data_IF_305803378520
#
_entry.id   IF_305803378520
#
_cell.length_a   1.000
_cell.length_b   1.000
_cell.length_c   1.000
_cell.angle_alpha   90.00
_cell.angle_beta   90.00
_cell.angle_gamma   90.00
#
_symmetry.space_group_name_H-M   'P 1'
#
loop_
_entity.id
_entity.type
_entity.pdbx_description
1 polymer ?
#
# COMPACT_ATOMS: atom_id res chain seq x y z
N UNK A 1 -34.58 -2.84 28.98
CA UNK A 1 -34.63 -1.55 27.95
C UNK A 1 -33.41 -0.90 28.11
N UNK A 2 -32.76 -1.76 26.77
CA UNK A 2 -31.51 -1.25 26.41
C UNK A 2 -31.70 -0.08 25.21
N UNK A 3 -32.05 1.37 25.70
CA UNK A 3 -32.15 2.23 24.23
C UNK A 3 -30.64 2.40 23.91
N UNK A 4 -30.62 1.84 22.59
CA UNK A 4 -29.51 2.35 21.47
C UNK A 4 -29.70 3.74 21.18
N UNK A 5 -28.79 4.17 21.36
CA UNK A 5 -28.90 6.09 20.90
C UNK A 5 -28.28 5.62 19.43
N UNK A 6 -29.09 6.42 18.35
CA UNK A 6 -29.03 6.62 17.29
C UNK A 6 -28.24 7.23 17.09
N UNK A 7 -26.61 6.95 16.73
CA UNK A 7 -26.14 7.79 16.17
C UNK A 7 -26.36 8.71 14.70
N UNK A 8 -26.99 10.43 14.30
CA UNK A 8 -27.42 10.48 13.44
C UNK A 8 -26.75 10.28 12.01
N UNK A 9 -27.35 9.21 11.36
CA UNK A 9 -26.71 8.91 10.24
C UNK A 9 -27.71 8.78 9.00
N UNK A 10 -27.69 9.72 8.12
CA UNK A 10 -28.89 9.75 7.07
C UNK A 10 -27.63 8.62 6.19
N UNK A 11 -28.87 7.84 5.73
CA UNK A 11 -28.62 6.22 4.86
C UNK A 11 -27.82 6.87 3.95
N UNK A 12 -26.47 6.78 3.93
CA UNK A 12 -25.37 6.44 2.85
C UNK A 12 -25.68 5.77 1.48
N UNK A 13 -26.72 6.37 1.02
CA UNK A 13 -26.35 5.95 -0.77
C UNK A 13 -25.44 6.32 -0.97
N UNK A 14 -24.59 5.25 -1.01
CA UNK A 14 -23.26 5.05 -2.48
C UNK A 14 -23.74 5.77 -3.76
N UNK A 15 -23.63 6.49 -4.02
CA UNK A 15 -23.25 7.02 -5.53
C UNK A 15 -22.02 6.65 -6.10
N UNK A 16 -22.41 5.96 -7.06
CA UNK A 16 -20.98 4.94 -7.55
C UNK A 16 -20.22 6.32 -8.15
N UNK A 17 -18.85 6.62 -7.81
CA UNK A 17 -18.49 7.68 -8.77
C UNK A 17 -18.13 7.16 -10.44
N UNK A 18 -18.50 7.47 -10.79
CA UNK A 18 -18.25 7.15 -12.71
C UNK A 18 -16.90 8.01 -12.54
N UNK A 19 -16.48 7.07 -13.90
CA UNK A 19 -15.08 7.42 -14.48
C UNK A 19 -14.90 8.83 -14.84
N UNK A 20 -15.83 9.41 -14.84
CA UNK A 20 -15.83 11.14 -14.81
C UNK A 20 -15.97 12.18 -14.21
N UNK A 21 -16.37 11.47 -12.85
CA UNK A 21 -16.42 12.46 -11.66
C UNK A 21 -15.09 12.51 -11.14
N UNK A 22 -13.94 12.93 -11.37
CA UNK A 22 -13.08 12.54 -11.17
C UNK A 22 -12.94 14.60 -10.57
N UNK A 23 -12.79 15.14 -9.53
CA UNK A 23 -12.59 16.50 -9.59
C UNK A 23 -11.34 17.03 -10.15
N UNK A 24 -11.16 17.37 -11.52
CA UNK A 24 -10.24 18.49 -11.71
C UNK A 24 -9.68 19.58 -11.09
N UNK A 25 -8.97 19.11 -10.09
CA UNK A 25 -8.03 20.22 -9.25
C UNK A 25 -7.56 19.03 -8.45
N UNK A 26 -6.55 19.37 -8.01
CA UNK A 26 -5.41 19.11 -6.81
C UNK A 26 -5.64 17.79 -6.22
N UNK A 27 -5.30 16.66 -6.98
CA UNK A 27 -5.71 15.13 -6.27
C UNK A 27 -4.51 14.44 -6.40
N UNK A 28 -3.27 15.00 -5.27
CA UNK A 28 -2.54 14.47 -4.63
C UNK A 28 -3.10 12.72 -4.51
N UNK A 29 -1.95 12.09 -4.95
CA UNK A 29 -1.92 10.44 -4.80
C UNK A 29 -2.51 10.36 -3.91
N UNK A 30 -1.75 10.88 -2.60
CA UNK A 30 -1.95 10.64 -1.04
C UNK A 30 -3.08 11.02 -0.54
N UNK A 31 -4.08 11.51 -1.60
CA UNK A 31 -5.23 11.84 -1.23
C UNK A 31 -6.28 11.05 -0.13
N UNK A 32 -5.96 9.82 -0.67
CA UNK A 32 -6.97 8.55 -0.46
C UNK A 32 -6.33 8.17 1.17
N UNK A 33 -4.94 8.40 1.27
CA UNK A 33 -4.73 8.33 2.71
C UNK A 33 -4.68 9.53 3.47
N UNK A 34 -4.56 10.91 3.15
CA UNK A 34 -4.31 12.03 3.78
C UNK A 34 -5.84 12.26 4.54
N UNK A 35 -6.79 11.78 3.74
CA UNK A 35 -8.06 12.10 4.40
C UNK A 35 -8.45 11.13 5.82
N UNK A 36 -6.76 10.62 6.14
CA UNK A 36 -7.10 10.27 7.34
C UNK A 36 -6.32 11.03 8.43
N UNK A 37 -6.74 11.60 9.27
CA UNK A 37 -6.02 12.42 10.44
C UNK A 37 -5.86 11.56 11.24
N UNK A 38 -4.80 10.48 10.96
CA UNK A 38 -4.62 9.12 11.33
C UNK A 38 -2.87 8.87 11.95
N UNK A 39 -3.01 7.58 12.14
CA UNK A 39 -1.70 6.68 12.25
C UNK A 39 -0.74 7.41 11.00
N UNK A 40 -1.49 6.80 9.72
CA UNK A 40 -0.67 7.37 8.46
C UNK A 40 -0.30 8.43 7.85
N UNK A 41 -0.79 9.59 8.62
CA UNK A 41 -0.14 10.87 8.34
C UNK A 41 0.99 11.39 8.62
N UNK A 42 1.95 11.03 9.45
CA UNK A 42 3.67 11.26 9.50
C UNK A 42 3.91 10.52 8.76
N UNK A 43 3.67 9.05 8.17
CA UNK A 43 4.45 8.46 7.44
C UNK A 43 4.49 9.46 5.82
N UNK A 44 3.11 9.29 5.31
CA UNK A 44 3.18 10.49 4.27
C UNK A 44 3.68 11.86 4.42
N UNK A 45 3.85 12.89 5.58
CA UNK A 45 4.52 13.90 5.48
C UNK A 45 6.11 13.29 5.59
N UNK A 46 6.33 12.29 6.12
CA UNK A 46 8.16 11.69 5.88
C UNK A 46 8.34 11.82 4.67
N UNK A 47 7.35 10.62 3.64
CA UNK A 47 7.61 10.50 2.62
C UNK A 47 7.43 11.72 1.72
N UNK A 48 6.92 12.63 1.88
CA UNK A 48 6.81 14.02 0.74
C UNK A 48 7.93 14.59 1.46
N UNK A 49 8.39 14.94 2.57
CA UNK A 49 9.85 15.33 2.43
C UNK A 49 10.90 14.90 2.28
N UNK A 50 11.00 13.57 2.17
CA UNK A 50 11.98 13.00 1.90
C UNK A 50 11.57 12.88 -0.34
N UNK A 51 10.96 13.25 -0.43
CA UNK A 51 10.73 12.79 -2.18
C UNK A 51 11.31 14.75 -2.45
N UNK A 52 11.03 15.67 -1.65
CA UNK A 52 11.19 17.21 -1.89
C UNK A 52 11.89 17.51 -1.20
N UNK A 53 13.09 16.81 -0.41
CA UNK A 53 14.23 17.60 -0.70
C UNK A 53 15.02 18.18 -1.48
N UNK A 54 15.60 19.22 -0.89
CA UNK A 54 16.47 19.89 -2.25
C UNK A 54 17.56 19.02 -2.98
N UNK A 55 18.19 19.22 -4.30
CA UNK A 55 19.04 18.99 -4.32
C UNK A 55 18.86 17.27 -5.10
N UNK A 56 18.09 16.26 -3.81
CA UNK A 56 18.47 14.96 -4.74
C UNK A 56 17.23 14.61 -3.41
N UNK A 57 16.53 13.34 -4.04
CA UNK A 57 15.99 13.06 -3.18
C UNK A 57 15.99 12.02 -2.05
N UNK A 58 15.51 12.46 -0.44
CA UNK A 58 16.95 11.14 0.91
C UNK A 58 15.74 9.89 -0.13
N UNK A 59 17.40 9.11 0.74
CA UNK A 59 17.07 7.61 -0.04
C UNK A 59 15.82 7.13 1.35
N UNK A 60 15.61 6.29 0.82
CA UNK A 60 13.92 5.97 2.33
C UNK A 60 13.52 4.49 2.17
N UNK A 61 13.71 4.07 3.11
CA UNK A 61 13.59 3.15 4.09
C UNK A 61 11.84 3.02 4.34
N UNK A 62 10.87 1.92 3.98
CA UNK A 62 10.19 1.66 4.24
C UNK A 62 10.23 0.23 5.22
N UNK A 63 9.68 0.15 6.39
CA UNK A 63 9.60 -1.17 7.43
C UNK A 63 8.25 -1.04 7.37
N UNK A 64 8.10 -2.74 7.61
CA UNK A 64 6.45 -2.96 7.99
C UNK A 64 6.53 -4.34 8.25
N UNK A 65 5.13 -5.06 8.84
CA UNK A 65 4.83 -6.38 8.56
C UNK A 65 4.50 -6.62 7.14
N UNK A 66 4.70 -7.94 6.89
CA UNK A 66 3.95 -8.50 5.53
C UNK A 66 2.79 -7.94 5.16
N UNK A 67 2.24 -7.83 4.09
CA UNK A 67 0.90 -7.17 3.62
C UNK A 67 0.95 -6.22 3.83
N UNK A 68 1.36 -5.02 4.41
CA UNK A 68 0.94 -3.86 5.41
C UNK A 68 1.25 -3.03 3.83
N UNK A 69 1.25 -2.59 2.88
CA UNK A 69 1.17 -2.24 1.61
C UNK A 69 2.39 -1.50 1.40
N UNK A 70 4.27 -2.22 1.71
CA UNK A 70 5.21 -1.66 1.65
C UNK A 70 5.34 -1.38 0.20
N UNK A 71 5.14 -1.69 -0.85
CA UNK A 71 4.80 -1.73 -2.21
C UNK A 71 3.99 -0.67 -2.89
N UNK A 72 2.77 -0.99 -2.44
CA UNK A 72 1.80 0.12 -2.92
C UNK A 72 2.40 1.76 -2.71
N UNK A 73 2.98 1.66 -1.34
CA UNK A 73 3.43 3.02 -0.58
C UNK A 73 4.57 3.70 -1.18
N UNK A 74 5.51 2.84 -2.09
CA UNK A 74 6.30 3.32 -2.79
C UNK A 74 6.05 3.84 -4.00
N UNK A 75 4.81 3.29 -4.23
CA UNK A 75 4.40 3.32 -5.80
C UNK A 75 3.56 4.79 -5.58
N UNK A 76 3.28 5.22 -3.85
CA UNK A 76 2.39 5.86 -4.18
C UNK A 76 3.67 7.58 -3.84
N UNK A 77 4.69 7.19 -3.52
CA UNK A 77 5.64 7.82 -3.03
C UNK A 77 6.30 8.19 -4.84
N UNK A 78 6.14 7.73 -5.71
CA UNK A 78 7.04 7.35 -7.58
C UNK A 78 6.02 8.82 -7.41
N UNK A 79 4.65 8.44 -7.74
CA UNK A 79 3.22 9.38 -8.19
C UNK A 79 3.38 10.83 -7.77
N UNK A 80 3.56 10.74 -6.68
CA UNK A 80 3.96 11.94 -5.87
C UNK A 80 5.01 12.70 -6.48
N UNK A 81 6.32 12.19 -6.87
CA UNK A 81 7.03 12.56 -7.00
C UNK A 81 6.79 13.25 -8.63
N UNK A 82 6.21 12.48 -9.41
CA UNK A 82 5.78 12.89 -10.87
C UNK A 82 4.71 14.13 -10.86
N UNK A 83 4.14 13.91 -10.10
CA UNK A 83 2.69 15.07 -9.66
C UNK A 83 3.24 16.48 -9.41
N UNK A 84 4.35 16.51 -8.39
CA UNK A 84 5.28 17.70 -8.11
C UNK A 84 6.48 17.93 -8.96
N UNK A 85 6.58 17.11 -10.31
CA UNK A 85 8.00 17.80 -10.90
C UNK A 85 8.91 17.20 -10.73
N UNK A 86 9.45 16.72 -9.76
CA UNK A 86 10.14 16.03 -9.00
C UNK A 86 10.92 15.22 -10.13
N UNK A 87 10.22 14.58 -10.89
CA UNK A 87 10.11 13.10 -11.52
C UNK A 87 9.43 13.30 -12.99
N UNK A 88 9.97 13.97 -13.88
CA UNK A 88 9.32 14.26 -15.11
C UNK A 88 8.19 13.06 -15.79
N UNK A 89 7.24 12.98 -16.16
CA UNK A 89 5.82 12.35 -16.73
C UNK A 89 6.32 11.30 -17.55
N UNK A 90 6.28 9.99 -16.59
CA UNK A 90 6.82 8.76 -17.71
C UNK A 90 8.08 8.47 -17.15
N UNK A 91 8.60 9.05 -16.21
CA UNK A 91 9.87 8.48 -15.74
C UNK A 91 9.89 7.17 -15.26
N UNK A 92 10.82 6.42 -15.14
CA UNK A 92 10.89 4.72 -15.47
C UNK A 92 10.36 4.59 -13.56
N UNK A 93 9.97 3.57 -13.26
CA UNK A 93 9.38 3.22 -11.95
C UNK A 93 10.15 1.61 -12.14
N UNK A 94 11.40 1.16 -11.70
CA UNK A 94 11.37 0.19 -11.74
C UNK A 94 11.72 -0.84 -10.45
N UNK A 95 10.96 -1.89 -10.04
CA UNK A 95 10.96 -2.45 -8.96
C UNK A 95 11.90 -3.67 -9.13
N UNK A 96 12.72 -4.24 -8.30
CA UNK A 96 13.50 -5.07 -8.00
C UNK A 96 13.36 -6.18 -6.64
N UNK A 97 12.53 -7.44 -7.06
CA UNK A 97 12.38 -8.09 -5.86
C UNK A 97 13.47 -8.55 -5.58
N UNK A 98 14.11 -8.17 -4.42
CA UNK A 98 15.44 -9.12 -3.95
C UNK A 98 14.99 -10.55 -3.29
N UNK A 99 13.51 -11.01 -3.09
CA UNK A 99 13.11 -12.06 -2.83
C UNK A 99 13.59 -13.37 -3.76
N UNK A 100 13.67 -13.07 -5.17
CA UNK A 100 14.17 -13.98 -5.92
C UNK A 100 15.65 -14.47 -6.26
N UNK A 101 15.98 -13.29 -5.17
CA UNK A 101 17.95 -14.16 -5.63
C UNK A 101 18.43 -14.04 -4.12
N UNK A 102 17.10 -14.71 -3.05
CA UNK A 102 18.17 -15.10 -1.84
C UNK A 102 19.32 -15.96 -1.83
N UNK A 103 19.47 -16.61 -2.69
CA UNK A 103 20.99 -17.65 -2.37
C UNK A 103 21.13 -17.93 -4.23
N UNK A 104 21.20 -16.30 -4.55
CA UNK A 104 21.87 -16.62 -6.08
C UNK A 104 22.78 -15.28 -6.09
N UNK A 105 23.39 -14.74 -5.65
CA UNK A 105 24.63 -13.32 -5.13
C UNK A 105 25.35 -13.06 -6.65
N UNK A 106 25.29 -14.07 -7.46
CA UNK A 106 26.13 -13.69 -9.19
C UNK A 106 25.34 -12.90 -9.75
N UNK A 107 23.94 -13.80 -9.99
CA UNK A 107 23.05 -13.48 -10.12
C UNK A 107 22.21 -11.85 -10.00
N UNK A 108 21.57 -11.64 -8.64
CA UNK A 108 21.28 -10.73 -7.53
C UNK A 108 22.24 -9.35 -8.36
N UNK A 109 23.48 -9.75 -8.49
CA UNK A 109 24.45 -8.56 -8.26
C UNK A 109 24.53 -8.43 -9.99
N UNK A 110 24.34 -9.17 -11.22
CA UNK A 110 24.51 -9.06 -12.38
C UNK A 110 23.16 -8.10 -13.19
N UNK A 111 22.25 -8.35 -12.18
CA UNK A 111 20.69 -7.77 -12.67
C UNK A 111 20.11 -6.70 -11.42
N UNK A 112 21.21 -6.32 -10.87
CA UNK A 112 20.88 -5.33 -10.18
C UNK A 112 21.73 -3.96 -10.76
N UNK A 113 22.99 -4.58 -10.44
CA UNK A 113 23.89 -3.76 -10.93
C UNK A 113 24.82 -3.78 -12.39
N UNK A 114 24.43 -4.73 -12.71
CA UNK A 114 24.93 -4.85 -14.32
C UNK A 114 24.33 -3.38 -15.03
N UNK A 115 25.66 -3.88 -16.63
CA UNK A 115 24.95 -2.81 -17.60
C UNK A 115 23.60 -3.27 -18.24
N UNK A 116 22.80 -2.00 -18.23
CA UNK A 116 21.48 -2.21 -18.72
C UNK A 116 20.29 -2.94 -17.80
N UNK A 117 20.54 -2.98 -16.33
CA UNK A 117 19.60 -3.75 -16.06
C UNK A 117 19.28 -2.45 -14.84
N UNK A 118 18.63 -2.96 -13.91
CA UNK A 118 17.75 -2.50 -12.69
C UNK A 118 17.83 -1.36 -12.32
N UNK A 119 19.25 -0.66 -12.17
CA UNK A 119 19.90 0.27 -11.60
C UNK A 119 20.09 1.53 -12.61
N UNK A 120 20.35 0.54 -14.06
CA UNK A 120 20.23 1.71 -15.17
C UNK A 120 19.10 2.22 -15.63
N UNK A 121 18.08 1.22 -15.83
CA UNK A 121 17.09 1.49 -16.10
C UNK A 121 15.67 2.29 -15.20
N UNK A 122 16.49 2.37 -13.48
CA UNK A 122 15.77 3.40 -12.90
C UNK A 122 16.65 4.92 -13.01
N UNK A 123 17.86 5.23 -13.57
CA UNK A 123 18.06 6.69 -13.92
C UNK A 123 17.53 7.89 -14.43
N UNK A 124 16.75 8.28 -13.85
CA UNK A 124 16.16 10.02 -14.02
C UNK A 124 14.50 9.08 -13.14
N UNK A 125 14.44 8.39 -12.52
CA UNK A 125 13.54 7.96 -12.04
C UNK A 125 13.51 7.55 -10.47
N UNK A 126 12.79 6.29 -10.46
CA UNK A 126 12.49 5.64 -9.27
C UNK A 126 13.04 3.87 -9.43
N UNK A 127 14.09 3.36 -8.42
CA UNK A 127 14.48 2.24 -7.94
C UNK A 127 13.49 1.61 -6.56
N UNK A 128 12.89 0.87 -7.02
CA UNK A 128 12.17 0.54 -5.61
C UNK A 128 12.84 -0.77 -5.19
N UNK A 129 13.28 -1.07 -4.08
CA UNK A 129 13.99 -2.51 -3.93
C UNK A 129 12.99 -3.03 -2.89
N UNK A 130 12.37 -4.14 -3.27
CA UNK A 130 11.29 -4.72 -2.29
C UNK A 130 11.69 -6.10 -1.70
N UNK A 131 12.15 -6.23 -0.48
CA UNK A 131 12.65 -6.82 0.49
C UNK A 131 13.61 -6.94 0.83
N UNK A 132 14.83 -5.95 0.73
CA UNK A 132 16.19 -6.19 0.50
C UNK A 132 16.74 -6.85 1.63
N UNK A 133 16.28 -7.41 2.79
CA UNK A 133 16.91 -8.41 3.64
C UNK A 133 17.12 -9.85 3.07
N UNK A 134 16.26 -10.23 1.95
CA UNK A 134 16.54 -10.71 1.05
C UNK A 134 17.80 -10.53 -0.01
N UNK A 135 18.52 -9.68 0.13
CA UNK A 135 19.49 -9.39 -0.61
C UNK A 135 20.70 -10.20 -0.04
N UNK A 136 21.47 -10.77 -1.34
CA UNK A 136 22.94 -11.01 -0.95
C UNK A 136 23.81 -10.65 -0.21
N UNK A 137 24.72 -11.05 0.87
CA UNK A 137 25.59 -9.92 1.64
C UNK A 137 26.40 -9.48 0.60
N UNK A 138 27.08 -9.73 -0.54
CA UNK A 138 28.14 -9.02 -1.07
C UNK A 138 26.82 -8.03 -2.34
N UNK A 139 26.18 -8.49 -2.65
CA UNK A 139 24.88 -7.07 -2.91
C UNK A 139 24.84 -6.08 -2.17
N UNK A 140 24.29 -6.25 -0.74
CA UNK A 140 23.66 -5.56 -0.07
C UNK A 140 24.78 -4.64 0.47
N UNK A 141 26.31 -5.24 0.35
CA UNK A 141 27.55 -4.50 1.28
C UNK A 141 27.81 -3.16 0.32
N UNK A 142 27.72 -3.74 -1.40
CA UNK A 142 27.54 -3.00 -2.21
C UNK A 142 26.53 -1.51 -2.26
N UNK A 143 25.27 -1.74 -2.15
CA UNK A 143 24.32 -0.94 -2.14
C UNK A 143 24.35 -0.06 -0.90
N UNK A 144 25.21 -0.64 0.14
CA UNK A 144 25.00 0.01 1.35
C UNK A 144 26.37 1.18 0.85
N UNK A 145 27.57 0.73 0.47
CA UNK A 145 28.61 1.45 0.10
C UNK A 145 28.20 2.47 -0.66
N UNK A 146 27.91 2.58 -1.98
CA UNK A 146 27.20 3.45 -2.68
C UNK A 146 26.23 4.51 -2.23
N UNK A 147 25.56 4.05 -0.77
CA UNK A 147 24.33 4.94 -0.12
C UNK A 147 25.38 5.82 0.93
N UNK A 148 26.16 5.40 1.34
CA UNK A 148 27.28 5.50 2.57
C UNK A 148 28.03 6.95 1.44
N UNK A 149 28.71 6.67 0.45
CA UNK A 149 29.55 7.31 0.01
C UNK A 149 29.04 8.39 -1.12
N UNK A 150 27.45 8.33 -0.89
CA UNK A 150 26.95 9.36 -1.75
C UNK A 150 27.26 9.46 -3.54
N UNK A 151 27.33 8.28 -3.85
CA UNK A 151 27.90 7.39 -4.88
C UNK A 151 26.91 9.06 -6.70
N UNK A 152 27.93 9.24 -7.34
CA UNK A 152 27.20 9.74 -8.19
C UNK A 152 25.93 8.61 -9.38
N UNK A 153 26.23 7.38 -9.10
CA UNK A 153 25.02 6.51 -9.84
C UNK A 153 23.87 6.70 -9.29
N UNK A 154 23.79 6.96 -7.78
CA UNK A 154 22.49 6.65 -7.00
C UNK A 154 21.72 8.70 -7.16
N UNK A 155 22.50 9.21 -7.87
CA UNK A 155 21.96 11.01 -7.46
C UNK A 155 20.67 11.06 -8.61
N UNK A 156 21.12 10.17 -9.45
CA UNK A 156 19.99 10.98 -10.69
C UNK A 156 18.78 9.58 -10.31
N UNK A 157 18.72 8.91 -8.99
CA UNK A 157 17.70 8.16 -9.11
C UNK A 157 17.11 8.03 -7.37
N UNK A 158 15.62 8.25 -7.62
CA UNK A 158 14.88 7.70 -6.01
C UNK A 158 14.94 6.43 -5.38
N UNK A 159 15.73 6.53 -4.71
CA UNK A 159 16.09 4.97 -3.95
C UNK A 159 15.11 4.86 -2.83
N UNK A 160 14.08 4.22 -2.77
CA UNK A 160 13.33 3.56 -1.98
C UNK A 160 13.46 1.97 -1.87
N UNK A 161 13.59 1.77 -0.47
CA UNK A 161 13.62 0.03 -0.27
C UNK A 161 13.04 -0.16 0.91
N UNK A 162 12.02 -1.48 0.87
CA UNK A 162 11.03 -2.19 1.45
C UNK A 162 11.78 -2.97 2.42
N UNK A 163 11.62 -3.06 3.67
CA UNK A 163 12.22 -4.18 4.70
C UNK A 163 10.89 -4.75 5.79
N UNK A 164 11.15 -5.92 5.62
CA UNK A 164 9.88 -6.44 6.33
C UNK A 164 10.60 -6.70 8.36
N UNK A 165 9.42 -6.47 9.22
CA UNK A 165 10.03 -6.39 10.66
C UNK A 165 10.64 -7.15 11.20
N UNK A 166 10.03 -8.44 10.56
CA UNK A 166 10.71 -9.54 11.43
C UNK A 166 12.69 -9.76 10.50
N UNK A 167 12.68 -8.77 9.48
CA UNK A 167 14.07 -9.23 9.64
C UNK A 167 14.95 -9.22 10.52
N UNK A 168 16.31 -10.08 10.48
CA UNK A 168 17.45 -9.86 11.31
C UNK A 168 17.44 -8.94 11.72
N UNK A 169 18.08 -9.15 12.88
CA UNK A 169 18.80 -7.20 13.57
C UNK A 169 19.63 -6.59 13.29
N UNK A 170 20.48 -7.53 12.65
CA UNK A 170 21.83 -6.92 11.92
C UNK A 170 22.11 -6.55 10.41
N UNK A 171 20.82 -7.07 9.93
CA UNK A 171 20.49 -6.77 9.11
C UNK A 171 19.39 -5.20 9.07
N UNK A 172 18.56 -5.47 9.85
CA UNK A 172 17.87 -4.16 9.95
C UNK A 172 18.30 -2.82 10.53
N UNK A 173 19.72 -3.34 11.49
CA UNK A 173 20.31 -2.01 11.97
C UNK A 173 21.68 -1.98 10.62
N UNK A 174 22.04 -2.42 9.50
CA UNK A 174 22.84 -1.81 8.64
C UNK A 174 21.97 -0.70 7.78
N UNK A 175 20.80 -1.45 7.29
CA UNK A 175 20.12 -0.59 6.65
C UNK A 175 19.49 0.71 7.36
N UNK A 176 18.78 0.76 8.43
CA UNK A 176 18.79 1.80 9.51
C UNK A 176 20.05 2.32 9.77
N UNK A 177 20.65 2.16 9.99
CA UNK A 177 21.77 3.09 10.09
C UNK A 177 22.36 4.23 8.70
N UNK A 178 21.84 3.84 7.93
CA UNK A 178 22.26 4.53 6.40
C UNK A 178 21.10 5.60 5.81
N UNK A 179 19.78 5.06 6.05
CA UNK A 179 18.97 5.70 5.13
C UNK A 179 18.22 6.70 6.36
N UNK A 180 18.21 7.98 5.61
CA UNK A 180 18.40 9.17 6.62
C UNK A 180 16.91 9.37 6.72
N UNK A 181 15.72 8.77 5.36
CA UNK A 181 14.71 8.65 5.78
C UNK A 181 14.10 7.37 6.03
N UNK A 182 13.01 7.92 7.13
CA UNK A 182 12.66 6.03 7.86
C UNK A 182 10.87 5.85 8.03
N UNK A 183 10.11 5.42 7.55
CA UNK A 183 9.40 4.75 7.26
C UNK A 183 8.71 3.88 7.69
N UNK A 184 7.86 3.71 8.56
CA UNK A 184 7.62 2.84 9.14
C UNK A 184 5.95 2.24 9.29
N UNK A 185 5.36 1.51 8.34
CA UNK A 185 3.97 0.68 8.27
C UNK A 185 3.32 0.36 9.41
N UNK A 186 2.54 0.60 9.72
CA UNK A 186 2.05 -0.16 11.03
C UNK A 186 1.09 -0.91 10.82
N UNK A 187 0.98 -2.65 11.49
CA UNK A 187 -0.04 -3.53 10.94
C UNK A 187 -1.74 -3.00 11.31
N UNK A 188 -2.37 -3.34 9.99
CA UNK A 188 -3.68 -3.25 9.92
C UNK A 188 -4.80 -3.41 11.08
N UNK A 189 -3.90 -3.95 11.93
CA UNK A 189 -5.03 -4.06 13.32
C UNK A 189 -4.59 -2.99 14.40
N UNK A 190 -3.52 -2.22 14.55
CA UNK A 190 -3.36 -1.11 14.78
C UNK A 190 -3.60 0.59 13.91
N UNK A 191 -4.26 0.72 12.91
CA UNK A 191 -4.52 1.59 12.10
C UNK A 191 -6.21 1.80 13.09
N UNK A 192 -6.91 2.91 13.12
CA UNK A 192 -7.81 3.78 13.65
C UNK A 192 -9.08 2.83 12.80
N UNK A 193 -10.16 3.52 13.41
CA UNK A 193 -11.61 2.89 12.55
C UNK A 193 -11.63 3.57 11.10
N UNK A 194 -11.81 4.80 11.57
CA UNK A 194 -12.07 5.76 10.69
C UNK A 194 -10.68 5.43 9.53
N UNK A 195 -9.60 5.28 9.77
CA UNK A 195 -8.57 4.81 8.83
C UNK A 195 -9.16 3.30 8.22
N UNK A 196 -9.21 2.09 8.49
CA UNK A 196 -10.53 1.09 8.13
C UNK A 196 -11.04 1.00 7.38
N UNK A 197 -12.41 2.22 7.75
CA UNK A 197 -13.68 2.51 7.22
C UNK A 197 -12.76 3.27 6.00
N UNK A 198 -11.97 4.32 5.96
CA UNK A 198 -12.05 4.45 4.46
C UNK A 198 -10.75 3.80 3.57
N UNK A 199 -10.37 2.60 3.87
CA UNK A 199 -9.75 1.44 3.15
C UNK A 199 -10.95 0.21 3.10
N UNK A 200 -12.03 0.16 3.31
CA UNK A 200 -12.99 -0.72 3.08
C UNK A 200 -13.88 -0.09 1.95
N UNK A 201 -14.25 0.97 2.16
CA UNK A 201 -14.72 2.39 1.30
C UNK A 201 -14.10 1.91 -0.53
N UNK A 202 -12.54 2.59 -0.28
CA UNK A 202 -11.44 2.33 -1.60
C UNK A 202 -11.99 0.65 -2.04
N UNK A 203 -11.97 -0.17 -1.36
CA UNK A 203 -11.74 -1.70 -2.18
C UNK A 203 -13.53 -1.41 -2.68
N UNK A 204 -14.13 -1.37 -2.10
CA UNK A 204 -15.77 -1.92 -2.41
C UNK A 204 -15.91 -0.95 -3.47
N UNK A 205 -15.35 0.45 -3.69
CA UNK A 205 -15.30 1.05 -4.99
C UNK A 205 -14.80 0.36 -6.36
N UNK A 206 -13.29 -0.03 -5.43
CA UNK A 206 -12.71 -0.54 -6.65
C UNK A 206 -13.32 -1.88 -7.34
N UNK A 207 -14.00 -2.35 -6.74
CA UNK A 207 -14.63 -3.84 -6.91
C UNK A 207 -15.72 -3.40 -7.78
N UNK A 208 -16.78 -2.59 -7.09
CA UNK A 208 -18.23 -2.12 -7.83
C UNK A 208 -17.40 -1.69 -9.39
N UNK A 209 -16.67 -0.33 -9.49
CA UNK A 209 -16.04 -0.22 -10.50
C UNK A 209 -15.81 -1.68 -11.75
N UNK A 210 -15.21 -2.22 -11.38
CA UNK A 210 -14.90 -3.54 -11.69
C UNK A 210 -15.88 -4.62 -12.12
N UNK A 211 -16.68 -5.11 -11.31
CA UNK A 211 -18.11 -5.68 -11.32
C UNK A 211 -18.71 -4.59 -13.07
N UNK A 212 -18.90 -3.07 -12.93
CA UNK A 212 -19.43 -2.32 -13.45
C UNK A 212 -21.19 -2.44 -12.67
N UNK A 213 -21.29 -2.90 -11.59
CA UNK A 213 -22.65 -2.56 -10.48
C UNK A 213 -22.33 -2.57 -9.37
N UNK A 214 -23.37 -1.06 -9.16
CA UNK A 214 -23.62 -0.70 -7.79
C UNK A 214 -23.88 -1.90 -6.84
N UNK A 215 -22.48 -1.38 -5.51
CA UNK A 215 -22.46 -2.48 -4.34
C UNK A 215 -23.30 -1.58 -3.46
N UNK A 216 -24.13 -2.84 -2.94
CA UNK A 216 -24.95 -1.82 -1.51
C UNK A 216 -24.52 -3.02 0.29
N UNK A 217 -24.08 -2.53 1.07
CA UNK A 217 -23.67 -2.52 1.98
C UNK A 217 -24.56 -2.83 3.32
N UNK A 218 -24.49 -3.38 4.65
CA UNK A 218 -25.19 -3.44 5.52
C UNK A 218 -24.44 -2.82 6.35
N UNK A 219 -24.67 -2.15 7.37
CA UNK A 219 -24.22 -1.58 9.07
C UNK A 219 -23.21 -2.90 9.28
N UNK A 220 -24.22 -3.97 9.47
CA UNK A 220 -23.65 -5.37 9.83
C UNK A 220 -22.04 -5.78 9.11
N UNK A 221 -22.20 -6.05 7.93
CA UNK A 221 -21.33 -6.09 6.93
C UNK A 221 -19.97 -5.15 7.41
N UNK A 222 -20.51 -3.57 7.25
CA UNK A 222 -19.08 -2.83 7.12
C UNK A 222 -18.58 -2.43 8.65
N UNK A 223 -19.93 -3.12 9.38
CA UNK A 223 -18.92 -3.11 11.21
C UNK A 223 -17.95 -4.58 11.29
N UNK A 224 -18.24 -5.53 10.72
CA UNK A 224 -17.15 -6.47 10.84
C UNK A 224 -15.81 -6.44 9.38
N UNK A 225 -15.91 -5.82 8.67
CA UNK A 225 -15.06 -5.71 7.84
C UNK A 225 -14.03 -4.31 8.59
N UNK A 226 -14.71 -3.69 9.16
CA UNK A 226 -13.41 -2.38 9.88
C UNK A 226 -13.30 -3.19 11.40
N UNK A 227 -13.84 -4.16 12.02
CA UNK A 227 -13.19 -4.72 13.27
C UNK A 227 -12.17 -6.20 13.09
N UNK A 228 -12.83 -7.35 12.19
CA UNK A 228 -11.96 -8.04 11.91
C UNK A 228 -10.64 -8.64 12.34
N UNK A 229 -10.11 -9.55 12.38
CA UNK A 229 -8.76 -9.43 12.49
C UNK A 229 -7.98 -9.94 10.81
N UNK A 230 -7.07 -9.11 10.78
CA UNK A 230 -6.58 -9.36 9.52
C UNK A 230 -4.75 -9.90 9.40
N UNK A 231 -4.58 -11.00 10.09
CA UNK A 231 -2.84 -11.23 10.23
C UNK A 231 -1.96 -11.23 9.27
N UNK A 232 -2.60 -11.43 8.23
CA UNK A 232 -1.86 -10.65 6.65
C UNK A 232 -1.97 -9.31 6.19
N UNK A 233 -2.58 -8.28 7.24
CA UNK A 233 -2.56 -6.77 6.77
C UNK A 233 -3.34 -6.47 5.75
N UNK A 234 -3.30 -5.76 5.25
CA UNK A 234 -4.07 -4.97 4.17
C UNK A 234 -4.26 -5.97 2.73
N UNK A 235 -3.15 -6.34 2.83
CA UNK A 235 -3.17 -7.87 1.52
C UNK A 235 -4.47 -9.15 1.46
N UNK A 236 -4.34 -9.37 2.85
CA UNK A 236 -5.75 -9.78 3.15
C UNK A 236 -6.96 -9.53 3.05
N UNK A 237 -6.83 -8.58 3.54
CA UNK A 237 -8.28 -7.55 3.68
C UNK A 237 -8.99 -7.13 1.91
N UNK A 238 -7.98 -6.75 1.05
CA UNK A 238 -8.07 -6.57 -0.22
C UNK A 238 -8.70 -7.90 -0.75
N UNK A 239 -8.38 -8.89 -0.80
CA UNK A 239 -8.82 -10.18 -1.12
C UNK A 239 -9.67 -10.94 -0.26
N UNK A 240 -9.85 -10.87 0.84
CA UNK A 240 -11.16 -10.66 1.77
C UNK A 240 -12.23 -9.91 0.80
N UNK A 241 -12.16 -8.92 0.82
CA UNK A 241 -12.86 -7.96 0.13
C UNK A 241 -13.19 -8.31 -1.22
N UNK A 242 -12.59 -8.90 -2.06
CA UNK A 242 -12.53 -8.80 -3.61
C UNK A 242 -13.19 -10.76 -3.57
N UNK A 243 -13.21 -11.25 -2.85
CA UNK A 243 -13.81 -12.98 -2.66
C UNK A 243 -15.12 -12.35 -2.09
N UNK A 244 -15.42 -11.63 -1.38
CA UNK A 244 -17.12 -11.63 -0.79
C UNK A 244 -17.47 -10.82 -2.19
N UNK A 245 -17.00 -9.79 -2.86
CA UNK A 245 -17.67 -9.11 -4.10
C UNK A 245 -17.66 -10.86 -4.92
N UNK A 246 -17.14 -11.35 -5.04
CA UNK A 246 -17.11 -12.43 -6.37
C UNK A 246 -18.25 -13.49 -5.47
N UNK A 247 -18.35 -13.89 -4.80
CA UNK A 247 -19.42 -14.45 -4.15
C UNK A 247 -20.58 -13.86 -4.25
N UNK A 248 -20.89 -12.69 -3.68
CA UNK A 248 -22.29 -11.84 -4.24
C UNK A 248 -22.71 -12.08 -5.68
N UNK A 249 -21.62 -11.96 -6.23
CA UNK A 249 -21.77 -11.37 -8.42
C UNK A 249 -21.82 -13.20 -8.43
N UNK A 250 -21.49 -13.78 -8.28
CA UNK A 250 -22.03 -15.54 -8.60
C UNK A 250 -23.60 -15.62 -8.44
N UNK A 251 -23.86 -15.49 -6.87
CA UNK A 251 -24.83 -15.50 -6.58
C UNK A 251 -26.44 -14.22 -7.26
N UNK A 252 -25.78 -13.39 -7.65
CA UNK A 252 -26.42 -12.51 -8.50
C UNK A 252 -26.72 -12.47 -9.70
N UNK A 253 -26.09 -13.47 -10.11
CA UNK A 253 -26.03 -13.83 -11.79
C UNK A 253 -26.95 -15.35 -11.82
N UNK A 254 -27.33 -16.19 -11.03
CA UNK A 254 -28.34 -17.18 -10.87
C UNK A 254 -29.75 -16.37 -10.54
N UNK A 255 -29.73 -14.83 -9.84
CA UNK A 255 -30.79 -14.54 -9.47
C UNK A 255 -31.57 -13.70 -10.80
N UNK A 256 -30.61 -13.25 -11.45
CA UNK A 256 -31.00 -12.42 -12.67
C UNK A 256 -30.59 -10.78 -12.26
N UNK A 257 -30.84 -10.43 -10.75
CA UNK A 257 -30.53 -9.19 -10.64
C UNK A 257 -29.43 -8.71 -11.22
N UNK A 258 -29.54 -7.23 -11.86
CA UNK A 258 -28.66 -6.43 -13.16
C UNK A 258 -28.01 -5.33 -12.51
N UNK A 259 -28.55 -4.41 -11.54
CA UNK A 259 -28.21 -3.60 -11.18
C UNK A 259 -27.61 -2.90 -10.37
N UNK A 260 -28.06 -3.56 -8.82
CA UNK A 260 -27.36 -3.46 -7.61
C UNK A 260 -27.05 -4.82 -7.19
N UNK A 261 -25.83 -4.76 -6.22
CA UNK A 261 -25.40 -5.81 -6.31
C UNK A 261 -25.63 -5.83 -4.37
N UNK A 262 -25.92 -6.43 -3.33
CA UNK A 262 -26.27 -6.33 -2.10
C UNK A 262 -24.82 -7.61 -1.45
N UNK A 263 -23.99 -6.98 -0.89
CA UNK A 263 -23.29 -8.13 0.01
C UNK A 263 -23.50 -8.16 0.90
N UNK A 264 -23.99 -9.66 1.45
CA UNK A 264 -23.98 -10.21 2.84
C UNK A 264 -23.18 -10.60 3.74
N UNK A 265 -23.04 -10.70 5.04
CA UNK A 265 -21.78 -11.36 5.61
C UNK A 265 -21.53 -12.53 5.29
N UNK A 266 -22.75 -13.65 5.06
CA UNK A 266 -21.84 -14.86 4.36
C UNK A 266 -21.75 -15.36 3.09
N UNK A 267 -21.54 -13.79 2.33
CA UNK A 267 -20.55 -13.88 0.89
C UNK A 267 -19.14 -14.08 1.50
N UNK A 268 -18.48 -13.58 2.59
CA UNK A 268 -17.36 -12.96 3.17
C UNK A 268 -17.11 -14.26 3.89
N UNK A 269 -15.61 -14.40 3.79
CA UNK A 269 -14.85 -15.68 4.89
C UNK A 269 -15.41 -15.56 6.49
N UNK A 270 -15.31 -16.62 6.53
CA UNK A 270 -15.16 -16.83 8.35
C UNK A 270 -14.80 -15.81 9.38
N UNK A 271 -13.34 -15.56 8.96
CA UNK A 271 -12.54 -14.28 9.52
C UNK A 271 -13.46 -13.09 9.77
N UNK A 272 -13.88 -12.88 8.63
CA UNK A 272 -14.83 -11.84 8.80
C UNK A 272 -16.17 -11.57 9.55
N UNK A 273 -16.51 -12.74 9.04
CA UNK A 273 -17.99 -13.12 9.74
C UNK A 273 -18.24 -13.07 11.66
N UNK A 274 -16.41 -13.55 11.55
CA UNK A 274 -16.64 -13.35 13.82
C UNK A 274 -16.15 -11.85 13.85
N UNK A 275 -15.98 -10.85 12.57
CA UNK A 275 -15.37 -9.42 13.04
C UNK A 275 -16.10 -9.21 14.39
N UNK A 276 -17.62 -9.07 14.86
CA UNK A 276 -17.75 -8.75 15.52
C UNK A 276 -17.78 -9.45 16.92
N UNK A 277 -16.99 -10.12 17.01
CA UNK A 277 -17.15 -11.12 18.54
C UNK A 277 -15.20 -10.62 19.18
N UNK A 278 -14.87 -9.89 18.04
CA UNK A 278 -13.35 -9.01 18.59
C UNK A 278 -13.69 -7.53 19.24
N UNK A 279 -14.95 -7.63 19.13
CA UNK A 279 -15.27 -6.26 19.68
C UNK A 279 -15.78 -6.62 21.46
N UNK A 280 -14.37 -6.43 22.06
CA UNK A 280 -14.48 -6.06 23.67
C UNK A 280 -13.91 -4.82 24.10
#
# INVERSE_FOLDING_TARGET
>A
DGKMEKLPGRPVHYRPLMAGDTPRGETSCFKILDSCEGSLRPMIQMAKAAILYPDHSLNTLIEGPSGSGKTTFGYLMYQFACENKVLPMGAPFERFSCHYYDDQEEKAYSRLFGAGEALEKAKGGMLFLDNVEYLPVGCREHLLDLIENDDAVLRDIILVCSLQDKARASVKDAYTARFSARIELQPLQNWQLGERFALVQQFLINEAVRMKRTVRVNAELLHCLCLYRCENNVKQFKNDIRLGCANAYLRAFHADEKEELPLYLNDFPSGVQRGLLYYK
#
